data_IF_701438748750
#
_entry.id   IF_701438748750
#
_cell.length_a   1.000
_cell.length_b   1.000
_cell.length_c   1.000
_cell.angle_alpha   90.00
_cell.angle_beta   90.00
_cell.angle_gamma   90.00
#
_symmetry.space_group_name_H-M   'P 1'
#
loop_
_entity.id
_entity.type
_entity.pdbx_description
1 polymer ?
#
# COMPACT_ATOMS: atom_id res chain seq x y z
N UNK A 1 -14.17 23.56 -0.70
CA UNK A 1 -13.96 24.12 0.49
C UNK A 1 -12.16 23.56 0.59
N UNK A 2 -11.30 24.94 1.66
CA UNK A 2 -10.07 25.05 1.03
C UNK A 2 -9.18 23.96 2.78
N UNK A 3 -8.22 23.68 2.09
CA UNK A 3 -7.82 22.91 3.26
C UNK A 3 -7.17 24.00 3.87
N UNK A 4 -6.50 24.01 5.63
CA UNK A 4 -5.91 24.90 6.00
C UNK A 4 -4.71 24.61 5.76
N UNK A 5 -3.74 25.41 5.41
CA UNK A 5 -2.27 24.99 5.17
C UNK A 5 -1.67 24.45 3.93
N UNK A 6 -2.76 24.56 3.05
CA UNK A 6 -2.46 23.72 2.01
C UNK A 6 -1.72 24.80 0.82
N UNK A 7 -0.63 23.80 0.24
CA UNK A 7 0.32 25.09 -0.53
C UNK A 7 0.93 24.36 -1.70
N UNK A 8 0.05 24.99 -2.64
CA UNK A 8 -0.18 24.43 -4.45
C UNK A 8 1.24 24.07 -4.73
N UNK A 9 2.00 25.37 -4.96
CA UNK A 9 3.41 25.73 -5.32
C UNK A 9 4.20 23.90 -4.55
N UNK A 10 4.09 23.70 -3.50
CA UNK A 10 5.04 22.98 -2.85
C UNK A 10 4.24 21.81 -3.61
N UNK A 11 3.44 21.32 -3.47
CA UNK A 11 2.74 19.97 -4.05
C UNK A 11 2.77 20.19 -6.32
N UNK A 12 3.01 21.35 -6.80
CA UNK A 12 3.32 20.91 -7.52
C UNK A 12 5.34 20.86 -7.90
N UNK A 13 5.96 21.28 -6.92
CA UNK A 13 7.21 21.28 -7.24
C UNK A 13 7.75 19.51 -7.20
N UNK A 14 6.58 18.70 -6.50
CA UNK A 14 6.66 17.47 -6.28
C UNK A 14 5.79 16.47 -7.12
N UNK A 15 4.96 17.17 -8.21
CA UNK A 15 4.22 16.67 -8.81
C UNK A 15 4.51 15.00 -9.35
N UNK A 16 5.57 15.47 -9.74
CA UNK A 16 6.20 14.45 -10.87
C UNK A 16 6.26 12.76 -9.97
N UNK A 17 7.17 13.15 -8.40
CA UNK A 17 7.16 12.17 -7.51
C UNK A 17 5.76 11.57 -7.12
N UNK A 18 4.91 12.79 -6.67
CA UNK A 18 3.43 12.19 -5.93
C UNK A 18 2.80 11.97 -7.07
N UNK A 19 2.70 11.81 -8.17
CA UNK A 19 2.14 11.33 -9.98
C UNK A 19 2.82 9.72 -9.40
N UNK A 20 4.16 9.38 -9.75
CA UNK A 20 4.37 8.50 -9.51
C UNK A 20 4.01 7.31 -8.53
N UNK A 21 3.86 7.79 -7.40
CA UNK A 21 3.29 7.17 -6.21
C UNK A 21 1.87 6.75 -6.28
N UNK A 22 1.05 7.82 -6.62
CA UNK A 22 -0.23 7.34 -7.33
C UNK A 22 -0.83 6.29 -8.16
N UNK A 23 0.26 6.08 -9.06
CA UNK A 23 0.05 5.59 -10.49
C UNK A 23 0.60 4.02 -9.78
N UNK A 24 1.71 4.03 -8.63
CA UNK A 24 2.16 2.45 -8.50
C UNK A 24 0.98 2.03 -7.29
N UNK A 25 -0.16 2.68 -6.89
CA UNK A 25 -1.37 2.42 -6.03
C UNK A 25 -2.36 2.39 -6.59
N UNK A 26 -2.82 2.93 -8.19
CA UNK A 26 -3.79 2.76 -8.58
C UNK A 26 -4.14 1.84 -9.17
N UNK A 27 -4.15 0.24 -8.56
CA UNK A 27 -4.56 -0.72 -9.06
C UNK A 27 -5.36 -1.63 -8.45
N UNK A 28 -6.49 -2.22 -8.50
CA UNK A 28 -7.35 -3.02 -7.30
C UNK A 28 -6.36 -4.23 -6.44
N UNK A 29 -5.68 -5.23 -7.58
CA UNK A 29 -4.71 -5.99 -6.59
C UNK A 29 -3.92 -5.66 -6.01
N UNK A 30 -3.00 -4.07 -6.40
CA UNK A 30 -1.77 -3.78 -5.30
C UNK A 30 -2.29 -3.20 -4.48
N UNK A 31 -3.71 -2.46 -4.59
CA UNK A 31 -4.25 -1.78 -3.22
C UNK A 31 -4.74 -2.57 -2.89
N UNK A 32 -5.60 -3.86 -2.97
CA UNK A 32 -5.76 -4.99 -1.68
C UNK A 32 -4.53 -5.66 -1.04
N UNK A 33 -3.46 -5.69 -1.28
CA UNK A 33 -1.83 -6.23 -1.02
C UNK A 33 -1.38 -5.17 -0.18
N UNK A 34 -1.56 -4.05 -0.21
CA UNK A 34 -0.73 -2.87 0.47
C UNK A 34 -1.36 -2.59 2.13
N UNK A 35 -3.06 -2.82 1.39
CA UNK A 35 -4.12 -2.51 2.36
C UNK A 35 -3.63 -3.82 3.62
N UNK A 36 -3.81 -5.08 3.15
CA UNK A 36 -3.15 -5.92 3.81
C UNK A 36 -2.00 -6.02 4.97
N UNK A 37 -1.42 -5.72 3.76
CA UNK A 37 0.36 -5.18 4.91
C UNK A 37 0.19 -4.22 5.93
N UNK A 38 -0.39 -3.00 5.31
CA UNK A 38 -0.66 -1.88 6.52
C UNK A 38 -1.68 -2.51 7.66
N UNK A 39 -2.58 -3.52 7.33
CA UNK A 39 -3.30 -4.32 8.58
C UNK A 39 -2.44 -4.78 9.70
N UNK A 40 -1.96 -5.67 9.12
CA UNK A 40 -1.11 -7.27 9.50
C UNK A 40 0.40 -6.54 9.60
N UNK A 41 1.31 -5.87 9.08
CA UNK A 41 2.45 -4.70 9.33
C UNK A 41 3.20 -6.15 8.36
N UNK A 42 3.50 -7.43 8.44
CA UNK A 42 4.23 -8.14 7.75
C UNK A 42 3.26 -9.41 7.57
N UNK A 43 3.72 -9.82 6.37
CA UNK A 43 2.90 -11.04 6.00
C UNK A 43 3.79 -12.10 4.97
N UNK A 44 3.38 -13.20 5.13
CA UNK A 44 4.54 -14.17 4.09
C UNK A 44 3.58 -14.05 2.87
N UNK A 45 4.10 -14.41 2.00
CA UNK A 45 3.97 -14.70 0.05
C UNK A 45 2.46 -15.80 0.51
N UNK A 46 2.29 -16.59 1.58
CA UNK A 46 1.61 -17.81 1.02
C UNK A 46 -0.02 -17.02 1.90
N UNK A 47 0.03 -16.27 3.00
CA UNK A 47 -0.72 -16.12 4.54
C UNK A 47 -1.19 -14.54 2.95
N UNK A 48 -0.35 -13.62 2.18
CA UNK A 48 -1.27 -12.43 1.59
C UNK A 48 -1.93 -13.17 0.23
N UNK A 49 -1.45 -14.13 -0.13
CA UNK A 49 -1.71 -14.26 -1.42
C UNK A 49 -3.58 -15.35 -1.48
N UNK A 50 -3.20 -16.31 -0.23
CA UNK A 50 -4.61 -16.08 0.51
C UNK A 50 -5.38 -15.15 0.76
N UNK A 51 -5.03 -14.14 1.41
CA UNK A 51 -5.96 -13.14 1.74
C UNK A 51 -6.58 -12.56 0.97
N UNK A 52 -5.47 -12.04 -0.51
CA UNK A 52 -6.17 -11.08 -1.52
C UNK A 52 -6.55 -11.87 -3.06
N UNK A 53 -6.32 -13.45 -2.79
CA UNK A 53 -7.19 -14.27 -4.02
C UNK A 53 -6.25 -14.38 -4.52
N UNK A 54 -5.20 -14.44 -4.62
CA UNK A 54 -3.82 -14.75 -6.03
C UNK A 54 -3.25 -15.97 -5.79
N UNK A 55 -2.81 -16.51 -6.94
CA UNK A 55 -1.59 -17.53 -6.73
C UNK A 55 -0.42 -17.08 -6.13
N UNK A 56 -0.02 -17.96 -5.70
CA UNK A 56 1.56 -17.12 -4.60
C UNK A 56 2.57 -16.79 -5.84
N UNK A 57 2.42 -17.41 -7.36
CA UNK A 57 3.67 -16.87 -8.02
C UNK A 57 2.54 -15.33 -8.86
N UNK A 58 1.09 -15.33 -8.88
CA UNK A 58 1.38 -13.85 -9.45
C UNK A 58 1.79 -13.18 -8.14
N UNK A 59 1.07 -13.19 -6.95
CA UNK A 59 1.62 -12.77 -5.96
C UNK A 59 3.19 -12.14 -6.03
N UNK A 60 3.68 -13.39 -5.97
CA UNK A 60 5.16 -12.27 -6.50
C UNK A 60 5.67 -11.69 -7.54
N UNK A 61 5.16 -12.09 -8.27
CA UNK A 61 5.47 -11.39 -8.97
C UNK A 61 4.98 -9.52 -8.99
N UNK A 62 3.63 -9.14 -8.28
CA UNK A 62 2.92 -8.19 -7.79
C UNK A 62 3.97 -7.56 -6.44
N UNK A 63 4.87 -8.52 -5.78
CA UNK A 63 5.69 -8.43 -4.70
C UNK A 63 6.89 -7.48 -5.09
N UNK A 64 7.72 -8.06 -6.24
CA UNK A 64 8.71 -8.03 -6.70
C UNK A 64 8.52 -6.54 -7.80
N UNK A 65 7.62 -6.36 -8.23
CA UNK A 65 7.83 -5.21 -8.92
C UNK A 65 7.36 -3.91 -8.12
N UNK A 66 6.63 -4.03 -7.07
CA UNK A 66 6.36 -3.30 -6.04
C UNK A 66 7.51 -2.82 -5.01
N UNK A 67 8.73 -4.27 -4.53
CA UNK A 67 9.89 -3.58 -4.51
C UNK A 67 10.41 -3.15 -5.16
N UNK A 68 10.48 -3.13 -6.31
CA UNK A 68 11.83 -2.57 -7.11
C UNK A 68 11.34 -1.17 -6.97
N UNK A 69 10.23 -0.49 -7.05
CA UNK A 69 9.57 0.67 -6.70
C UNK A 69 9.81 1.33 -5.38
N UNK A 70 10.35 0.42 -4.27
CA UNK A 70 10.25 1.04 -3.27
C UNK A 70 9.23 1.13 -2.23
N UNK A 71 7.99 0.29 -2.68
CA UNK A 71 6.66 0.47 -2.10
C UNK A 71 6.66 -0.71 -1.14
N UNK A 72 7.47 -1.69 -1.00
CA UNK A 72 7.68 -2.90 0.28
C UNK A 72 9.01 -3.46 0.16
N UNK A 73 9.18 -3.99 1.23
CA UNK A 73 10.60 -4.80 1.42
C UNK A 73 10.30 -6.10 2.32
N UNK A 74 11.31 -6.81 2.35
CA UNK A 74 11.07 -7.86 3.07
C UNK A 74 11.96 -8.27 4.05
N UNK A 75 12.31 -9.04 4.89
CA UNK A 75 12.75 -10.16 5.74
C UNK A 75 12.90 -11.18 5.28
N UNK A 76 14.16 -12.00 5.84
CA UNK A 76 13.94 -13.30 5.46
C UNK A 76 13.88 -14.22 6.83
N UNK A 77 13.42 -15.20 6.86
CA UNK A 77 13.82 -15.91 8.39
C UNK A 77 13.38 -17.31 7.71
N UNK A 78 14.28 -18.07 7.93
CA UNK A 78 14.60 -19.50 7.45
C UNK A 78 14.33 -19.38 5.84
N UNK A 79 12.82 -20.28 5.52
CA UNK A 79 13.18 -20.24 4.38
C UNK A 79 11.60 -19.13 3.85
N UNK A 80 11.40 -18.27 4.67
CA UNK A 80 10.10 -17.35 5.16
C UNK A 80 10.30 -15.84 4.65
N UNK A 81 10.01 -15.28 3.23
CA UNK A 81 10.24 -13.99 3.28
C UNK A 81 8.70 -13.17 3.66
N UNK A 82 9.36 -12.36 4.67
CA UNK A 82 8.26 -11.30 5.42
C UNK A 82 8.35 -10.20 4.68
N UNK A 83 7.15 -9.69 4.15
CA UNK A 83 7.13 -8.26 3.71
C UNK A 83 6.28 -7.17 4.62
N UNK A 84 6.89 -6.26 4.26
CA UNK A 84 6.14 -5.27 5.03
C UNK A 84 6.34 -4.24 3.83
N UNK A 85 5.20 -3.03 4.59
CA UNK A 85 5.47 -1.46 3.82
C UNK A 85 6.75 -1.15 3.78
N UNK A 86 7.22 -0.55 2.67
CA UNK A 86 8.70 -0.06 2.85
C UNK A 86 8.31 1.51 3.44
N UNK A 87 7.56 2.08 2.46
CA UNK A 87 7.65 3.85 2.20
C UNK A 87 6.63 4.19 3.08
N UNK A 88 7.15 5.06 4.65
CA UNK A 88 5.98 5.48 5.50
C UNK A 88 4.65 6.24 4.72
N UNK A 89 4.94 7.06 3.69
CA UNK A 89 3.93 7.87 3.49
C UNK A 89 2.79 6.81 2.91
N UNK A 90 2.77 5.46 2.18
CA UNK A 90 1.99 4.65 1.92
C UNK A 90 1.02 4.30 2.93
N UNK A 91 1.72 3.84 4.70
CA UNK A 91 1.12 3.64 5.51
C UNK A 91 -0.01 4.85 5.80
N UNK A 92 0.60 6.15 5.87
CA UNK A 92 0.01 7.42 5.83
C UNK A 92 -1.22 7.76 5.27
N UNK A 93 -1.02 7.33 3.57
CA UNK A 93 -2.18 7.23 2.53
C UNK A 93 -3.61 6.38 3.09
N UNK A 94 -3.04 5.71 2.92
CA UNK A 94 -3.54 4.40 3.45
C UNK A 94 -4.49 4.58 4.39
N UNK A 95 -4.22 4.90 5.85
CA UNK A 95 -4.83 5.20 6.78
C UNK A 95 -6.25 6.70 7.13
N UNK A 96 -5.70 7.28 6.16
CA UNK A 96 -6.24 8.20 5.16
C UNK A 96 -7.52 7.78 4.41
N UNK A 97 -7.22 7.04 3.52
CA UNK A 97 -8.42 6.30 2.74
C UNK A 97 -8.96 5.75 3.40
N UNK A 98 -8.63 4.67 4.21
CA UNK A 98 -9.46 3.66 5.44
C UNK A 98 -10.58 5.44 6.26
N UNK A 99 -10.16 6.08 6.39
CA UNK A 99 -10.81 7.24 7.15
C UNK A 99 -12.46 7.64 5.80
N UNK A 100 -11.68 8.14 5.22
CA UNK A 100 -12.25 8.27 4.00
C UNK A 100 -13.53 7.35 3.51
N UNK A 101 -13.57 6.18 3.57
CA UNK A 101 -14.01 5.42 2.71
C UNK A 101 -14.57 4.16 3.46
N UNK A 102 -13.96 4.09 4.90
CA UNK A 102 -14.09 2.56 6.07
C UNK A 102 -15.45 3.30 6.88
N UNK A 103 -14.61 4.21 7.73
CA UNK A 103 -15.33 4.53 9.03
C UNK A 103 -16.60 4.76 8.96
N UNK A 104 -17.21 5.20 8.13
CA UNK A 104 -18.95 5.31 7.96
C UNK A 104 -19.21 4.37 7.59
N UNK A 105 -18.47 2.72 7.06
CA UNK A 105 -19.28 1.71 6.93
C UNK A 105 -19.22 0.94 8.41
N UNK A 106 -18.56 1.16 9.16
CA UNK A 106 -18.56 0.84 10.69
C UNK A 106 -19.51 1.56 11.48
N UNK A 107 -19.36 2.51 11.09
CA UNK A 107 -21.11 2.53 11.79
C UNK A 107 -21.85 2.01 11.61
N UNK A 108 -22.60 1.61 10.83
CA UNK A 108 -23.62 1.11 10.44
C UNK A 108 -24.14 -0.50 10.91
N UNK A 109 -23.10 -0.92 11.49
CA UNK A 109 -23.04 -2.37 12.36
C UNK A 109 -23.68 -2.09 13.30
#
# INVERSE_FOLDING_TARGET
MAVKDFKPSILEAQAAEVAGVLRAIANERRLMILCKLVEWREASVSSLADAVGLSQSALSQHLAKMRSEGLVAYRRESQTLWYRIADARIERLFATLHRLFCVTNNKRR
#
